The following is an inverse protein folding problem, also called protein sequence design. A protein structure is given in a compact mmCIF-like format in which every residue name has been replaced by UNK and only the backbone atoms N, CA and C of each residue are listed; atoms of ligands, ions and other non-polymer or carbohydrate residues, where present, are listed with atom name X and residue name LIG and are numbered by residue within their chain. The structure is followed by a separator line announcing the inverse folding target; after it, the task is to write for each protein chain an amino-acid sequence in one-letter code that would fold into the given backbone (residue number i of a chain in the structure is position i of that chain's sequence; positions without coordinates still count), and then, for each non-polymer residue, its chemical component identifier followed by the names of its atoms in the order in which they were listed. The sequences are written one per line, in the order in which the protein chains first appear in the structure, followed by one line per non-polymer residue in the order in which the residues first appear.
data_IF_812770068336
#
_entry.id   IF_812770068336
#
_cell.length_a   1.000
_cell.length_b   1.000
_cell.length_c   1.000
_cell.angle_alpha   90.00
_cell.angle_beta   90.00
_cell.angle_gamma   90.00
#
_symmetry.space_group_name_H-M   'P 1'
#
loop_
_entity.id
_entity.type
_entity.pdbx_description
1 polymer ?
#
# COMPACT_ATOMS: atom_id res chain seq x y z
N UNK A 1 65.76 -37.96 -14.09
CA UNK A 1 64.28 -38.79 -14.45
C UNK A 1 62.90 -37.84 -13.60
N UNK A 2 63.04 -38.32 -12.73
CA UNK A 2 62.03 -37.98 -11.70
C UNK A 2 61.83 -36.39 -11.58
N UNK A 3 62.74 -35.63 -11.66
CA UNK A 3 62.39 -33.95 -11.90
C UNK A 3 61.74 -33.32 -12.63
N UNK A 4 61.87 -34.20 -14.12
CA UNK A 4 60.83 -34.25 -14.92
C UNK A 4 59.76 -34.59 -15.26
N UNK A 5 59.54 -35.52 -14.58
CA UNK A 5 57.97 -35.71 -14.46
C UNK A 5 57.13 -35.14 -13.51
N UNK A 6 58.19 -34.30 -12.39
CA UNK A 6 57.33 -33.40 -11.19
C UNK A 6 57.00 -32.25 -12.25
N UNK A 7 58.00 -31.58 -12.59
CA UNK A 7 58.00 -30.81 -13.66
C UNK A 7 56.11 -30.53 -14.82
N UNK A 8 56.81 -31.84 -15.80
CA UNK A 8 55.59 -31.77 -16.06
C UNK A 8 53.98 -32.49 -15.40
N UNK A 9 54.03 -32.51 -14.72
CA UNK A 9 52.62 -32.78 -14.22
C UNK A 9 52.27 -30.98 -13.45
N UNK A 10 53.46 -30.43 -12.54
CA UNK A 10 53.39 -29.43 -12.27
C UNK A 10 52.36 -28.14 -13.19
N UNK A 11 53.24 -28.20 -14.30
CA UNK A 11 52.71 -27.43 -15.58
C UNK A 11 51.20 -28.14 -16.32
N UNK A 12 50.88 -29.21 -15.47
CA UNK A 12 49.53 -29.75 -16.30
C UNK A 12 48.28 -29.10 -14.96
N UNK A 13 48.75 -29.38 -13.67
CA UNK A 13 48.23 -28.96 -12.88
C UNK A 13 47.57 -28.00 -13.06
N UNK A 14 48.72 -26.59 -13.08
CA UNK A 14 48.89 -25.15 -12.70
C UNK A 14 48.11 -24.58 -14.16
N UNK A 15 47.97 -25.40 -15.42
CA UNK A 15 47.26 -25.39 -16.21
C UNK A 15 45.80 -25.19 -16.14
N UNK A 16 45.38 -26.38 -14.96
CA UNK A 16 44.06 -27.23 -15.37
C UNK A 16 43.54 -25.72 -14.05
N UNK A 17 44.13 -25.54 -13.05
CA UNK A 17 43.90 -24.67 -11.91
C UNK A 17 43.75 -23.20 -12.60
N UNK A 18 44.87 -22.98 -13.32
CA UNK A 18 44.53 -21.27 -14.03
C UNK A 18 42.76 -21.21 -15.29
N UNK A 19 42.53 -22.53 -16.07
CA UNK A 19 41.39 -22.38 -16.52
C UNK A 19 40.60 -22.92 -15.21
N UNK A 20 40.57 -23.18 -14.06
CA UNK A 20 39.12 -23.26 -13.08
C UNK A 20 39.07 -21.76 -12.43
N UNK A 21 39.84 -21.06 -12.28
CA UNK A 21 40.22 -19.60 -11.73
C UNK A 21 39.91 -18.58 -12.95
N UNK A 22 39.66 -18.77 -14.28
CA UNK A 22 39.84 -18.30 -15.01
C UNK A 22 37.97 -18.50 -15.24
N UNK A 23 37.49 -19.11 -15.14
CA UNK A 23 36.13 -19.54 -15.01
C UNK A 23 35.50 -19.11 -13.93
N UNK A 24 36.13 -19.81 -12.58
CA UNK A 24 35.24 -18.53 -11.56
C UNK A 24 35.29 -17.07 -11.48
N UNK A 25 36.41 -16.52 -12.06
CA UNK A 25 36.40 -14.93 -12.37
C UNK A 25 35.19 -14.43 -12.86
N UNK A 26 34.80 -14.94 -14.52
CA UNK A 26 33.76 -15.00 -14.89
C UNK A 26 32.67 -15.48 -14.31
N UNK A 27 31.77 -16.34 -13.20
CA UNK A 27 31.28 -16.60 -13.05
C UNK A 27 30.51 -15.79 -11.49
N UNK A 28 31.68 -15.04 -10.72
CA UNK A 28 31.65 -14.02 -9.79
C UNK A 28 31.31 -12.68 -11.34
N UNK A 29 31.72 -12.24 -11.96
CA UNK A 29 31.72 -11.11 -12.55
C UNK A 29 30.35 -11.18 -12.71
N UNK A 30 29.90 -12.41 -13.11
CA UNK A 30 28.38 -12.25 -13.80
C UNK A 30 27.32 -12.62 -12.67
N UNK A 31 27.65 -13.11 -11.65
CA UNK A 31 27.03 -13.06 -10.46
C UNK A 31 26.89 -11.30 -9.57
N UNK A 32 28.09 -11.08 -9.81
CA UNK A 32 28.47 -9.86 -9.34
C UNK A 32 27.03 -8.75 -10.22
N UNK A 33 27.55 -8.93 -11.22
CA UNK A 33 26.14 -7.86 -12.63
C UNK A 33 25.02 -8.14 -11.93
N UNK A 34 24.41 -9.72 -12.02
CA UNK A 34 22.77 -10.05 -11.55
C UNK A 34 23.05 -9.48 -10.57
N UNK A 35 23.26 -9.15 -9.49
CA UNK A 35 23.02 -8.40 -8.22
C UNK A 35 22.78 -7.22 -8.36
N UNK A 36 24.49 -6.26 -8.98
CA UNK A 36 23.76 -5.07 -9.39
C UNK A 36 22.41 -4.42 -9.95
N UNK A 37 22.25 -5.42 -11.12
CA UNK A 37 21.16 -5.33 -11.60
C UNK A 37 20.25 -4.90 -10.88
N UNK A 38 19.59 -6.25 -10.16
CA UNK A 38 18.89 -6.84 -8.79
C UNK A 38 18.89 -5.51 -8.53
N UNK A 39 19.65 -4.64 -7.43
CA UNK A 39 19.69 -3.51 -6.89
C UNK A 39 19.18 -2.35 -7.45
N UNK A 40 19.87 -2.08 -8.53
CA UNK A 40 18.95 -1.25 -9.30
C UNK A 40 17.39 -1.34 -9.58
N UNK A 41 17.03 -2.24 -9.97
CA UNK A 41 15.89 -2.74 -10.20
C UNK A 41 14.98 -2.81 -9.14
N UNK A 42 14.91 -2.88 -7.75
CA UNK A 42 14.50 -2.60 -6.69
C UNK A 42 14.45 -1.52 -6.04
N UNK A 43 15.83 -0.81 -6.28
CA UNK A 43 15.93 0.85 -6.13
C UNK A 43 15.06 1.83 -6.41
N UNK A 44 14.78 1.08 -8.19
CA UNK A 44 14.11 2.08 -8.95
C UNK A 44 12.22 1.67 -8.87
N UNK A 45 11.82 0.36 -8.03
CA UNK A 45 10.55 0.12 -8.21
C UNK A 45 10.13 -0.10 -6.80
N UNK A 46 11.42 0.62 -5.68
CA UNK A 46 11.09 0.59 -4.32
C UNK A 46 10.82 2.33 -4.53
N UNK A 47 10.95 3.16 -5.14
CA UNK A 47 10.89 4.62 -5.15
C UNK A 47 9.47 4.79 -5.01
N UNK A 48 9.01 6.09 -3.84
CA UNK A 48 7.56 6.63 -3.54
C UNK A 48 6.94 5.72 -3.04
N UNK A 49 7.42 4.63 -2.09
CA UNK A 49 6.51 3.84 -1.48
C UNK A 49 5.19 4.54 -0.84
N UNK A 50 4.08 3.57 -0.56
CA UNK A 50 2.90 4.10 -0.24
C UNK A 50 2.04 2.89 0.52
N UNK A 51 0.88 3.37 1.32
CA UNK A 51 0.27 2.62 2.37
C UNK A 51 -1.55 3.04 1.84
N UNK A 52 -2.00 2.40 1.76
CA UNK A 52 -3.25 2.13 1.19
C UNK A 52 -4.55 1.83 2.54
N UNK A 53 -5.68 2.44 2.55
CA UNK A 53 -6.96 2.05 3.09
C UNK A 53 -8.02 1.93 1.95
N UNK A 54 -8.50 1.00 2.37
CA UNK A 54 -9.43 0.64 1.47
C UNK A 54 -11.19 0.30 2.46
N UNK A 55 -12.07 1.24 2.42
CA UNK A 55 -12.89 1.91 3.54
C UNK A 55 -14.38 1.42 2.70
N UNK A 56 -14.81 0.66 3.51
CA UNK A 56 -16.59 0.03 3.03
C UNK A 56 -17.25 1.07 3.79
N UNK A 57 -17.71 2.62 3.89
CA UNK A 57 -18.08 3.64 4.60
C UNK A 57 -19.77 2.77 4.79
N UNK A 58 -20.31 2.38 4.12
CA UNK A 58 -22.18 2.02 4.67
C UNK A 58 -22.03 0.77 5.34
N UNK A 59 -21.23 -0.40 5.29
CA UNK A 59 -20.84 -1.67 6.34
C UNK A 59 -20.88 -0.59 7.65
N UNK A 60 -21.61 -2.08 8.38
CA UNK A 60 -21.59 -2.08 9.72
C UNK A 60 -20.93 -1.85 11.00
N UNK A 61 -20.46 -1.17 11.24
CA UNK A 61 -19.08 -1.24 12.35
C UNK A 61 -18.21 0.29 11.66
N UNK A 62 -18.28 0.17 10.26
CA UNK A 62 -17.68 1.11 9.62
C UNK A 62 -17.99 2.60 9.21
N UNK A 63 -18.92 2.76 9.43
CA UNK A 63 -19.86 3.96 9.25
C UNK A 63 -19.32 5.08 10.79
N UNK A 64 -19.07 6.14 9.76
CA UNK A 64 -18.58 7.12 10.46
C UNK A 64 -19.11 7.78 11.70
N UNK A 65 -18.07 8.13 12.30
CA UNK A 65 -19.18 8.70 14.16
C UNK A 65 -19.61 10.21 13.76
N UNK A 66 -20.91 9.90 14.35
CA UNK A 66 -22.49 11.14 13.98
C UNK A 66 -21.37 12.18 14.57
N UNK A 67 -20.66 11.99 15.31
CA UNK A 67 -19.91 13.61 15.60
C UNK A 67 -19.07 14.60 15.28
N UNK A 68 -18.67 13.52 13.80
CA UNK A 68 -18.00 14.02 12.26
C UNK A 68 -19.25 14.51 11.69
N UNK A 69 -19.89 13.31 11.31
CA UNK A 69 -21.04 13.33 10.08
C UNK A 69 -21.79 14.69 10.44
N UNK A 70 -22.49 15.05 11.43
CA UNK A 70 -23.39 16.15 11.82
C UNK A 70 -22.56 17.10 12.00
N UNK A 71 -20.92 17.73 11.86
CA UNK A 71 -20.68 18.68 11.80
C UNK A 71 -20.63 18.88 10.17
N UNK A 72 -20.54 18.15 9.14
CA UNK A 72 -20.38 18.60 7.50
C UNK A 72 -19.24 18.66 7.19
N UNK A 73 -18.98 19.91 6.69
CA UNK A 73 -17.59 19.77 5.95
C UNK A 73 -16.55 20.11 7.08
N UNK A 74 -16.59 20.54 8.10
CA UNK A 74 -15.52 20.82 9.06
C UNK A 74 -15.63 19.75 10.02
N UNK A 75 -16.45 18.91 9.97
CA UNK A 75 -16.34 16.92 10.63
C UNK A 75 -15.59 16.33 9.85
N UNK A 76 -15.85 16.39 8.58
CA UNK A 76 -15.13 15.38 7.53
C UNK A 76 -13.38 15.79 7.36
N UNK A 77 -13.41 17.75 7.92
CA UNK A 77 -11.90 17.52 7.78
C UNK A 77 -10.99 16.97 9.25
N UNK A 78 -11.67 16.97 10.35
CA UNK A 78 -11.19 16.72 11.31
C UNK A 78 -11.20 14.95 11.63
N UNK A 79 -12.12 14.80 10.90
CA UNK A 79 -12.44 12.64 10.72
C UNK A 79 -11.39 12.67 9.91
N UNK A 80 -10.66 13.45 8.43
CA UNK A 80 -9.43 13.27 7.43
C UNK A 80 -8.28 13.52 8.44
N UNK A 81 -7.82 14.04 9.43
CA UNK A 81 -7.05 14.32 10.26
C UNK A 81 -6.69 13.39 10.94
N UNK A 82 -7.68 13.02 11.75
CA UNK A 82 -7.75 12.14 13.03
C UNK A 82 -7.91 10.58 12.11
N UNK A 83 -7.98 10.02 10.99
CA UNK A 83 -7.97 8.89 10.71
C UNK A 83 -6.26 9.03 9.52
N UNK A 84 -5.81 10.08 9.31
CA UNK A 84 -4.26 9.97 8.85
C UNK A 84 -3.54 9.81 10.09
N UNK A 85 -3.84 10.62 11.25
CA UNK A 85 -3.31 10.52 12.61
C UNK A 85 -2.81 8.98 13.49
N UNK A 86 -4.35 8.31 13.45
CA UNK A 86 -4.15 6.83 13.58
C UNK A 86 -3.52 6.14 12.21
N UNK A 87 -3.68 6.43 10.88
CA UNK A 87 -2.84 5.81 10.37
C UNK A 87 -1.52 5.48 10.31
N UNK A 88 -0.90 6.56 10.82
CA UNK A 88 0.32 7.01 10.50
C UNK A 88 1.04 6.23 12.07
N UNK A 89 0.30 6.28 12.82
CA UNK A 89 0.53 5.66 14.01
C UNK A 89 0.39 3.64 13.74
N UNK A 90 -0.66 3.24 13.15
CA UNK A 90 -0.65 1.99 12.82
C UNK A 90 0.64 1.09 12.47
N UNK A 91 0.64 2.06 11.44
CA UNK A 91 2.09 1.75 9.83
C UNK A 91 3.05 1.85 10.73
N UNK A 92 3.53 2.79 11.87
CA UNK A 92 4.92 2.98 12.73
C UNK A 92 5.00 1.40 13.34
N UNK A 93 3.71 0.97 13.91
CA UNK A 93 3.57 0.17 15.06
C UNK A 93 3.62 -1.49 14.28
N UNK A 94 3.24 -1.57 13.22
CA UNK A 94 3.46 -2.73 12.40
C UNK A 94 4.53 -3.18 11.55
N UNK A 95 5.27 -1.59 11.20
CA UNK A 95 6.28 -1.73 10.17
C UNK A 95 7.58 -1.93 10.41
N UNK A 96 7.48 -1.48 11.75
CA UNK A 96 8.61 -0.75 12.74
C UNK A 96 9.73 0.44 11.95
N UNK A 97 8.76 0.75 10.72
CA UNK A 97 9.43 2.07 9.85
C UNK A 97 8.95 3.14 9.94
N UNK A 98 10.23 4.18 10.09
CA UNK A 98 9.23 5.71 9.65
C UNK A 98 8.04 5.70 8.17
N UNK A 99 6.70 6.29 9.29
CA UNK A 99 6.14 7.20 8.02
C UNK A 99 6.25 8.20 7.16
N UNK A 100 7.91 8.92 7.60
CA UNK A 100 8.18 10.37 6.69
C UNK A 100 8.43 9.42 5.40
N UNK A 101 7.98 9.97 4.49
CA UNK A 101 8.21 9.56 2.96
C UNK A 101 7.21 8.63 2.40
N UNK A 102 6.41 8.20 3.38
CA UNK A 102 5.07 6.72 2.47
C UNK A 102 4.26 7.86 2.28
N UNK A 103 3.60 7.90 0.94
CA UNK A 103 2.31 8.37 0.74
C UNK A 103 1.09 7.39 1.59
N UNK A 104 0.00 7.96 2.16
CA UNK A 104 -1.05 7.96 3.06
C UNK A 104 -2.23 7.48 1.89
N UNK A 105 -2.34 6.81 1.36
CA UNK A 105 -3.70 6.79 -0.10
C UNK A 105 -4.87 6.05 0.74
N UNK A 106 -6.47 6.77 0.92
CA UNK A 106 -7.33 6.54 1.67
C UNK A 106 -8.76 6.13 0.17
N UNK A 107 -9.18 5.35 0.46
CA UNK A 107 -10.62 5.22 -0.54
C UNK A 107 -11.85 4.94 0.37
N UNK A 108 -12.46 5.43 0.62
CA UNK A 108 -14.07 5.17 1.59
C UNK A 108 -14.97 4.92 0.12
N UNK A 109 -15.36 3.86 0.25
CA UNK A 109 -16.47 4.16 -0.69
C UNK A 109 -17.87 3.23 -0.15
N UNK A 110 -19.34 4.13 -0.50
CA UNK A 110 -20.37 4.05 0.53
C UNK A 110 -21.46 4.58 -0.77
N UNK A 111 -22.61 4.29 -0.36
CA UNK A 111 -23.95 4.35 -1.39
C UNK A 111 -24.15 5.46 -0.60
N UNK A 112 -23.89 6.90 -0.72
CA UNK A 112 -24.34 8.11 0.07
C UNK A 112 -26.05 8.21 0.40
N UNK A 113 -27.05 7.77 -0.73
CA UNK A 113 -28.28 7.93 -0.49
C UNK A 113 -28.83 7.29 -0.04
N UNK A 114 -28.38 5.51 0.35
CA UNK A 114 -28.47 4.62 0.76
C UNK A 114 -28.27 5.17 2.18
N UNK A 115 -26.57 5.37 2.59
CA UNK A 115 -26.28 5.48 3.93
C UNK A 115 -26.65 6.81 5.04
N UNK A 116 -27.24 7.88 3.94
CA UNK A 116 -27.88 9.19 4.16
C UNK A 116 -29.32 8.92 4.50
N UNK A 117 -29.92 8.38 3.95
CA UNK A 117 -31.88 7.66 3.88
C UNK A 117 -31.82 6.73 5.33
N UNK A 118 -30.90 5.88 6.04
CA UNK A 118 -30.43 5.55 6.72
C UNK A 118 -30.33 6.36 8.15
N UNK A 119 -29.24 6.65 8.05
CA UNK A 119 -28.80 7.91 9.18
C UNK A 119 -30.34 8.97 9.67
N UNK A 120 -30.41 9.19 8.63
CA UNK A 120 -32.02 10.17 8.75
C UNK A 120 -32.99 9.20 9.72
N UNK A 121 -33.49 8.32 9.09
CA UNK A 121 -34.46 7.70 9.51
C UNK A 121 -34.03 6.53 11.18
N UNK A 122 -32.80 6.89 11.50
CA UNK A 122 -32.26 6.54 12.61
C UNK A 122 -32.19 7.45 14.06
N UNK A 123 -32.31 8.80 13.12
CA UNK A 123 -32.61 10.22 13.77
C UNK A 123 -30.54 10.44 14.25
N UNK A 124 -30.41 9.91 13.54
CA UNK A 124 -28.48 10.17 13.47
C UNK A 124 -27.80 11.51 12.46
N UNK A 125 -28.99 11.77 11.70
CA UNK A 125 -28.62 13.36 11.05
C UNK A 125 -30.19 13.61 11.08
N UNK A 126 -29.91 14.89 11.27
CA UNK A 126 -30.85 16.31 10.62
C UNK A 126 -30.99 15.89 8.95
N UNK A 127 -30.24 16.10 7.72
CA UNK A 127 -30.28 16.45 6.80
C UNK A 127 -29.62 15.73 5.93
N UNK A 128 -29.89 15.22 5.02
CA UNK A 128 -28.58 14.26 3.97
C UNK A 128 -27.83 14.84 3.77
N UNK A 129 -27.86 16.15 3.50
CA UNK A 129 -27.00 17.73 2.89
C UNK A 129 -25.57 17.50 4.47
N UNK A 130 -25.43 17.42 5.10
CA UNK A 130 -24.74 17.14 5.89
C UNK A 130 -23.86 16.18 5.71
N UNK A 131 -24.43 14.73 5.53
CA UNK A 131 -23.43 13.47 4.96
C UNK A 131 -22.34 14.15 3.41
N UNK A 132 -23.23 14.92 2.43
CA UNK A 132 -21.98 15.12 1.69
C UNK A 132 -21.64 16.31 1.80
N UNK A 133 -21.73 17.33 3.12
CA UNK A 133 -20.46 17.87 3.28
C UNK A 133 -19.51 17.46 4.00
N UNK A 134 -19.84 16.47 4.93
CA UNK A 134 -19.09 15.32 5.31
C UNK A 134 -18.25 14.78 4.39
N UNK A 135 -18.53 14.38 3.26
CA UNK A 135 -17.51 13.67 2.45
C UNK A 135 -16.98 14.83 1.50
N UNK A 136 -17.31 15.43 1.25
CA UNK A 136 -16.47 16.50 0.18
C UNK A 136 -15.44 17.67 1.43
N UNK A 137 -15.62 17.44 2.79
CA UNK A 137 -14.57 18.20 3.80
C UNK A 137 -13.65 17.19 3.75
N UNK A 138 -14.17 16.02 4.13
CA UNK A 138 -12.85 14.82 3.85
C UNK A 138 -11.92 14.72 2.37
N UNK A 139 -12.51 14.47 1.51
CA UNK A 139 -11.51 14.68 0.65
C UNK A 139 -11.07 15.79 0.05
N UNK A 140 -11.54 17.05 0.86
CA UNK A 140 -10.72 18.22 0.10
C UNK A 140 -9.97 18.61 0.85
N UNK A 141 -9.50 17.60 2.35
CA UNK A 141 -8.64 17.48 3.23
C UNK A 141 -7.10 17.56 2.94
N UNK A 142 -7.20 15.91 2.61
CA UNK A 142 -5.56 15.34 2.28
C UNK A 142 -5.35 14.88 0.95
N UNK A 143 -4.58 15.40 0.81
CA UNK A 143 -4.19 14.64 -0.90
C UNK A 143 -4.68 13.52 -1.47
N UNK A 144 -4.51 12.44 -0.84
CA UNK A 144 -4.72 10.92 -1.53
C UNK A 144 -5.93 10.77 -0.69
N UNK A 145 -6.84 11.74 -0.01
CA UNK A 145 -8.63 10.50 0.45
C UNK A 145 -9.45 11.11 -0.53
N UNK A 146 -9.70 10.05 -0.39
CA UNK A 146 -11.51 10.22 -1.49
C UNK A 146 -12.47 9.57 -0.80
N UNK A 147 -13.49 10.45 -0.58
CA UNK A 147 -14.95 9.69 -0.32
C UNK A 147 -15.83 9.49 -1.58
N UNK A 148 -16.12 8.00 -2.22
CA UNK A 148 -16.51 8.09 -3.44
C UNK A 148 -18.24 7.61 -3.25
N UNK A 149 -18.27 8.24 -3.35
CA UNK A 149 -20.38 7.61 -4.16
C UNK A 149 -20.48 6.60 -5.20
N UNK A 150 -20.81 5.60 -4.37
CA UNK A 150 -20.53 4.53 -5.43
C UNK A 150 -22.14 3.92 -6.11
N UNK A 151 -22.95 4.90 -5.61
CA UNK A 151 -24.81 4.99 -6.01
C UNK A 151 -25.28 3.76 -5.62
N UNK A 152 -26.66 3.71 -6.00
CA UNK A 152 -27.25 2.69 -5.15
C UNK A 152 -26.89 1.46 -6.05
N UNK A 153 -26.97 0.10 -5.44
CA UNK A 153 -26.96 -0.91 -6.11
C UNK A 153 -26.10 -1.87 -4.65
N UNK A 154 -26.53 -3.27 -4.97
CA UNK A 154 -26.20 -4.68 -3.84
C UNK A 154 -24.56 -4.50 -3.82
N UNK A 155 -23.63 -4.32 -3.08
CA UNK A 155 -22.31 -4.74 -3.56
C UNK A 155 -21.22 -4.09 -4.10
N UNK A 156 -21.40 -2.98 -5.02
CA UNK A 156 -20.74 -2.31 -4.88
C UNK A 156 -19.71 -1.19 -4.52
N UNK A 157 -19.91 -1.11 -3.33
CA UNK A 157 -18.92 -0.98 -2.62
C UNK A 157 -17.82 -1.85 -2.03
N UNK A 158 -18.27 -3.11 -1.82
CA UNK A 158 -17.71 -4.37 -1.73
C UNK A 158 -17.08 -4.69 -3.41
N UNK A 159 -17.59 -4.24 -4.51
CA UNK A 159 -16.29 -4.19 -5.61
C UNK A 159 -15.55 -3.56 -5.83
N UNK A 160 -15.38 -2.33 -5.06
CA UNK A 160 -14.21 -1.44 -5.48
C UNK A 160 -13.33 -1.72 -4.00
N UNK A 161 -13.90 -2.30 -2.95
CA UNK A 161 -12.67 -3.01 -2.28
C UNK A 161 -11.94 -4.16 -2.62
N UNK A 162 -13.01 -5.32 -3.18
CA UNK A 162 -12.40 -6.53 -3.60
C UNK A 162 -11.72 -6.30 -4.74
N UNK A 163 -11.50 -5.84 -5.46
CA UNK A 163 -10.45 -5.04 -6.78
C UNK A 163 -9.54 -4.37 -6.54
N UNK A 164 -9.95 -3.09 -5.87
CA UNK A 164 -8.62 -2.41 -5.41
C UNK A 164 -7.88 -3.35 -4.42
N UNK A 165 -8.16 -4.36 -3.84
CA UNK A 165 -7.08 -5.41 -3.13
C UNK A 165 -6.58 -6.01 -3.90
N UNK A 166 -6.80 -6.87 -4.63
CA UNK A 166 -6.12 -7.51 -6.06
C UNK A 166 -5.36 -6.01 -6.62
N UNK A 167 -5.57 -4.94 -7.03
CA UNK A 167 -4.60 -4.07 -7.80
C UNK A 167 -3.21 -3.75 -6.85
N UNK A 168 -3.63 -3.33 -5.66
CA UNK A 168 -3.09 -2.95 -4.39
C UNK A 168 -1.68 -3.91 -3.95
N UNK A 169 -2.27 -5.13 -3.89
CA UNK A 169 -1.08 -6.11 -3.30
C UNK A 169 -0.45 -6.75 -4.61
N UNK A 170 -0.81 -6.55 -5.84
CA UNK A 170 0.29 -7.20 -7.32
C UNK A 170 1.11 -5.56 -6.94
N UNK A 171 1.12 -4.41 -6.59
CA UNK A 171 1.64 -3.40 -6.73
C UNK A 171 3.34 -3.61 -5.45
N UNK A 172 4.58 -3.36 -5.65
CA UNK A 172 5.39 -3.37 -5.44
C UNK A 172 5.92 -2.09 -4.49
N UNK A 173 5.32 -1.23 -4.84
CA UNK A 173 5.14 0.21 -3.90
C UNK A 173 4.67 0.05 -2.76
N UNK A 174 3.28 -0.73 -3.07
CA UNK A 174 2.31 -0.86 -1.56
C UNK A 174 3.01 -1.67 -0.36
N UNK A 175 3.16 -0.91 0.67
CA UNK A 175 3.63 -1.72 1.91
C UNK A 175 3.06 -2.26 2.63
N UNK A 176 1.79 -1.10 3.03
CA UNK A 176 0.78 -1.56 3.81
C UNK A 176 -0.79 -1.76 3.29
N UNK A 177 -1.75 -2.68 3.12
CA UNK A 177 -3.12 -2.34 2.99
C UNK A 177 -4.20 -2.56 4.11
N UNK A 178 -4.78 -1.62 4.73
CA UNK A 178 -5.70 -1.50 5.68
C UNK A 178 -7.30 -1.88 5.38
N UNK A 179 -7.57 -2.51 5.87
CA UNK A 179 -9.09 -3.06 5.41
C UNK A 179 -9.93 -2.42 6.26
N UNK A 180 -11.02 -1.70 6.28
CA UNK A 180 -12.02 -1.93 7.16
C UNK A 180 -13.59 -1.74 6.57
N UNK A 181 -13.68 -3.14 6.68
CA UNK A 181 -14.84 -4.09 5.29
C UNK A 181 -15.55 -4.55 6.46
N UNK A 182 -17.05 -4.75 6.43
CA UNK A 182 -18.14 -5.69 7.00
C UNK A 182 -19.28 -6.29 6.59
N UNK A 183 -19.83 -7.42 6.86
CA UNK A 183 -21.10 -8.21 6.00
C UNK A 183 -22.28 -7.71 7.11
#
# INVERSE_FOLDING_TARGET
QELLKELEATKIELKKTKLDLDSECEARRRLQQEVQESSKWKERHGRRPFVVALIDGDADGYVFRDSFITRGTKGGEDAADALLTALQQYVRDVTDAPTNGMDILVRVFANMNGLGAMLERDGRLKETSQLRAFASGFSGRQAFFDFVDVGAGKERADLKVREGIKFFLESFQCKLLVLACGH
#
